data_IF_691696679369
#
_entry.id   IF_691696679369
#
_cell.length_a   1.000
_cell.length_b   1.000
_cell.length_c   1.000
_cell.angle_alpha   90.00
_cell.angle_beta   90.00
_cell.angle_gamma   90.00
#
_symmetry.space_group_name_H-M   'P 1'
#
loop_
_entity.id
_entity.type
_entity.pdbx_description
1 polymer ?
#
# COMPACT_ATOMS: atom_id res chain seq x y z
N UNK A 1 -75.64 -20.85 -31.18
CA UNK A 1 -74.65 -20.70 -31.84
C UNK A 1 -73.22 -20.35 -30.85
N UNK A 2 -72.81 -21.27 -30.64
CA UNK A 2 -71.52 -21.02 -29.32
C UNK A 2 -70.09 -20.80 -29.91
N UNK A 3 -69.37 -19.89 -28.98
CA UNK A 3 -67.86 -19.38 -29.67
C UNK A 3 -67.32 -19.75 -28.71
N UNK A 4 -66.53 -20.63 -29.21
CA UNK A 4 -65.43 -20.61 -28.42
C UNK A 4 -64.28 -20.41 -28.14
N UNK A 5 -64.05 -19.81 -27.06
CA UNK A 5 -62.53 -18.73 -26.66
C UNK A 5 -61.29 -19.98 -26.33
N UNK A 6 -60.70 -19.62 -27.82
CA UNK A 6 -59.07 -20.20 -27.74
C UNK A 6 -58.58 -19.50 -26.39
N UNK A 7 -57.83 -19.91 -25.39
CA UNK A 7 -57.53 -19.11 -24.29
C UNK A 7 -55.88 -19.66 -25.02
N UNK A 8 -55.13 -18.70 -25.56
CA UNK A 8 -53.34 -19.02 -26.22
C UNK A 8 -52.49 -18.88 -24.93
N UNK A 9 -51.71 -20.10 -24.15
CA UNK A 9 -50.93 -20.06 -23.25
C UNK A 9 -49.74 -19.52 -23.73
N UNK A 10 -49.04 -18.25 -23.57
CA UNK A 10 -47.78 -17.63 -24.31
C UNK A 10 -46.58 -18.03 -22.98
N UNK A 11 -46.14 -18.97 -22.81
CA UNK A 11 -45.57 -19.63 -22.48
C UNK A 11 -43.69 -18.70 -22.86
N UNK A 12 -43.88 -17.27 -21.71
CA UNK A 12 -42.61 -16.77 -21.79
C UNK A 12 -41.46 -17.77 -20.98
N UNK A 13 -40.38 -17.83 -22.09
CA UNK A 13 -38.99 -18.40 -21.49
C UNK A 13 -38.20 -17.00 -21.28
N UNK A 14 -38.21 -16.93 -20.27
CA UNK A 14 -36.81 -15.95 -20.00
C UNK A 14 -35.20 -16.61 -19.90
N UNK A 15 -34.98 -16.31 -21.05
CA UNK A 15 -33.70 -16.99 -20.82
C UNK A 15 -33.09 -15.63 -20.30
N UNK A 16 -32.66 -15.81 -19.13
CA UNK A 16 -31.59 -16.04 -18.20
C UNK A 16 -30.04 -15.87 -18.80
N UNK A 17 -30.06 -15.00 -19.64
CA UNK A 17 -28.52 -14.49 -19.93
C UNK A 17 -27.66 -14.49 -18.76
N UNK A 18 -26.54 -15.70 -18.70
CA UNK A 18 -25.57 -15.69 -18.83
C UNK A 18 -24.69 -15.28 -19.14
N UNK A 19 -24.18 -13.82 -18.82
CA UNK A 19 -23.01 -13.56 -19.43
C UNK A 19 -21.75 -13.79 -19.09
N UNK A 20 -21.74 -14.76 -19.63
CA UNK A 20 -20.09 -15.04 -19.63
C UNK A 20 -19.19 -14.30 -19.84
N UNK A 21 -18.57 -13.40 -18.60
CA UNK A 21 -17.95 -12.49 -19.10
C UNK A 21 -16.99 -13.21 -19.92
N UNK A 22 -16.41 -12.62 -21.11
CA UNK A 22 -15.55 -13.26 -22.11
C UNK A 22 -13.99 -13.10 -20.98
N UNK A 23 -13.51 -14.54 -21.06
CA UNK A 23 -12.10 -14.66 -20.69
C UNK A 23 -11.10 -13.35 -20.98
N UNK A 24 -11.19 -12.15 -20.01
CA UNK A 24 -10.23 -11.48 -19.75
C UNK A 24 -8.72 -11.66 -19.40
N UNK A 25 -7.90 -11.27 -19.67
CA UNK A 25 -6.53 -11.90 -18.82
C UNK A 25 -6.56 -10.63 -17.74
N UNK A 26 -5.92 -10.80 -16.61
CA UNK A 26 -5.63 -10.35 -15.72
C UNK A 26 -4.09 -9.66 -16.00
N UNK A 27 -3.94 -8.68 -15.79
CA UNK A 27 -2.55 -7.65 -16.20
C UNK A 27 -2.04 -7.43 -14.46
N UNK A 28 -1.30 -8.15 -13.84
CA UNK A 28 -0.54 -7.91 -13.02
C UNK A 28 0.51 -6.91 -12.05
N UNK A 29 0.32 -5.92 -12.25
CA UNK A 29 1.06 -4.81 -11.79
C UNK A 29 2.15 -5.15 -10.40
N UNK A 30 3.06 -4.98 -10.58
CA UNK A 30 4.04 -4.98 -9.19
C UNK A 30 4.43 -3.79 -8.83
N UNK A 31 5.70 -3.65 -8.24
CA UNK A 31 6.75 -2.49 -7.81
C UNK A 31 7.85 -2.95 -7.99
N UNK A 32 8.69 -2.48 -7.98
CA UNK A 32 10.11 -2.41 -8.37
C UNK A 32 10.56 -3.25 -6.53
N UNK A 33 12.28 -4.18 -7.19
CA UNK A 33 12.20 -4.55 -6.16
C UNK A 33 13.06 -4.09 -4.52
N UNK A 34 13.21 -2.83 -4.92
CA UNK A 34 13.22 -2.16 -3.55
C UNK A 34 12.13 -1.49 -3.14
N UNK A 35 10.98 -1.95 -3.13
CA UNK A 35 9.81 -1.34 -2.66
C UNK A 35 9.74 -2.19 -1.74
N UNK A 36 9.72 -0.80 0.00
CA UNK A 36 8.94 -1.93 0.96
C UNK A 36 7.29 -2.28 0.54
N UNK A 37 6.56 -1.35 0.07
CA UNK A 37 5.06 -1.99 -0.30
C UNK A 37 5.09 -3.50 -1.30
N UNK A 38 5.66 -3.38 -2.39
CA UNK A 38 6.17 -5.23 -2.73
C UNK A 38 6.58 -6.09 -1.63
N UNK A 39 7.67 -5.34 -0.71
CA UNK A 39 7.86 -6.63 0.42
C UNK A 39 6.86 -6.70 0.68
N UNK A 40 6.47 -6.45 1.86
CA UNK A 40 4.83 -6.60 2.56
C UNK A 40 3.67 -7.15 2.27
N UNK A 41 3.58 -6.60 0.73
CA UNK A 41 2.28 -7.70 -0.44
C UNK A 41 3.01 -8.80 -0.58
N UNK A 42 4.40 -9.11 -0.50
CA UNK A 42 4.82 -10.55 -0.86
C UNK A 42 4.64 -11.49 0.59
N UNK A 43 5.28 -11.01 1.31
CA UNK A 43 5.29 -11.20 2.70
C UNK A 43 3.48 -12.01 3.27
N UNK A 44 2.88 -10.77 3.06
CA UNK A 44 1.63 -11.30 3.49
C UNK A 44 0.51 -11.88 2.62
N UNK A 45 0.97 -12.04 1.61
CA UNK A 45 0.24 -12.91 0.64
C UNK A 45 0.86 -13.93 0.13
N UNK A 46 1.98 -14.59 0.84
CA UNK A 46 2.88 -15.51 0.86
C UNK A 46 3.63 -15.77 -0.75
N UNK A 47 3.45 -14.81 -1.40
CA UNK A 47 4.13 -14.61 -2.41
C UNK A 47 5.43 -15.04 -2.75
N UNK A 48 6.00 -15.87 -2.35
CA UNK A 48 7.34 -16.31 -1.81
C UNK A 48 8.04 -17.87 -2.47
N UNK A 49 8.82 -18.14 -3.02
CA UNK A 49 8.77 -19.05 -3.06
C UNK A 49 10.77 -19.70 -2.19
N UNK A 50 10.97 -20.81 -1.87
CA UNK A 50 11.94 -21.40 -0.94
C UNK A 50 13.40 -21.84 -2.19
N UNK A 51 14.41 -20.98 -2.55
CA UNK A 51 15.61 -21.34 -3.06
C UNK A 51 16.63 -21.58 -1.84
N UNK A 52 17.36 -22.77 -1.80
CA UNK A 52 18.67 -22.88 -0.92
C UNK A 52 18.21 -22.10 0.85
N UNK A 53 17.13 -22.56 1.22
CA UNK A 53 16.91 -22.47 2.56
C UNK A 53 16.38 -20.88 2.77
N UNK A 54 16.62 -19.85 1.45
CA UNK A 54 16.04 -18.37 1.63
C UNK A 54 15.09 -18.40 0.97
N UNK A 55 13.84 -17.73 1.58
CA UNK A 55 12.74 -16.91 1.46
C UNK A 55 13.07 -16.35 -0.44
N UNK A 56 12.19 -16.43 -0.92
CA UNK A 56 13.02 -15.27 -2.79
C UNK A 56 11.23 -14.89 -2.91
N UNK A 57 11.18 -14.01 -3.10
CA UNK A 57 9.78 -12.91 -3.96
C UNK A 57 9.97 -13.69 -5.27
N UNK A 58 8.74 -14.52 -5.60
CA UNK A 58 7.60 -15.26 -6.61
C UNK A 58 6.87 -14.68 -7.46
N UNK A 59 6.91 -13.61 -7.39
CA UNK A 59 6.26 -12.39 -8.09
C UNK A 59 6.34 -12.53 -9.49
N UNK A 60 5.24 -12.85 -10.50
CA UNK A 60 5.41 -13.64 -11.90
C UNK A 60 6.30 -12.32 -12.69
N UNK A 61 7.14 -12.85 -13.90
CA UNK A 61 7.93 -11.87 -14.61
C UNK A 61 7.35 -11.46 -15.62
N UNK A 62 5.98 -12.05 -15.92
CA UNK A 62 4.64 -11.24 -16.42
C UNK A 62 4.09 -10.14 -16.44
N UNK A 63 4.59 -9.79 -14.71
CA UNK A 63 4.17 -8.67 -14.20
C UNK A 63 4.91 -7.30 -14.73
N UNK A 64 4.05 -5.84 -14.80
CA UNK A 64 4.07 -5.00 -15.14
C UNK A 64 5.36 -4.16 -13.84
N UNK A 65 6.09 -3.67 -13.60
CA UNK A 65 6.88 -3.21 -13.00
C UNK A 65 6.73 -1.26 -12.90
N UNK A 66 6.48 -0.90 -11.52
CA UNK A 66 6.26 0.35 -11.41
C UNK A 66 7.16 1.02 -10.13
N UNK A 67 7.70 1.91 -10.25
CA UNK A 67 8.75 2.98 -9.47
C UNK A 67 8.38 3.61 -8.22
N UNK A 68 6.97 3.88 -8.22
CA UNK A 68 6.42 4.56 -7.01
C UNK A 68 4.82 4.05 -6.82
N UNK A 69 3.95 4.62 -5.81
CA UNK A 69 2.92 4.54 -5.53
C UNK A 69 1.86 5.14 -6.83
N UNK A 70 2.59 6.48 -6.97
CA UNK A 70 1.84 7.33 -7.97
C UNK A 70 1.48 6.19 -9.24
N UNK A 71 2.70 6.12 -10.10
CA UNK A 71 2.64 5.49 -11.15
C UNK A 71 2.01 4.37 -10.88
N UNK A 72 1.87 3.57 -10.15
CA UNK A 72 1.31 2.27 -10.01
C UNK A 72 -0.19 2.57 -10.05
N UNK A 73 -1.05 3.58 -9.25
CA UNK A 73 -2.27 4.12 -9.46
C UNK A 73 -2.90 4.85 -10.87
N UNK A 74 -1.51 5.25 -11.41
CA UNK A 74 -2.16 5.45 -13.32
C UNK A 74 -2.02 4.56 -14.09
N UNK A 75 -1.25 3.57 -13.83
CA UNK A 75 -1.24 2.26 -14.51
C UNK A 75 -2.30 1.22 -14.24
N UNK A 76 -3.00 1.42 -12.84
CA UNK A 76 -4.38 0.39 -12.73
C UNK A 76 -5.16 1.17 -13.21
N UNK A 77 -5.15 3.00 -13.20
CA UNK A 77 -6.68 4.06 -13.84
C UNK A 77 -6.36 3.48 -14.98
N UNK A 78 -5.66 3.45 -15.86
CA UNK A 78 -5.89 3.21 -17.32
C UNK A 78 -5.36 1.97 -18.11
N UNK A 79 -5.60 1.08 -17.35
CA UNK A 79 -5.69 -0.46 -17.92
C UNK A 79 -7.02 -1.30 -16.95
N UNK A 80 -8.52 -1.47 -17.92
CA UNK A 80 -9.15 -2.10 -17.37
C UNK A 80 -9.38 -3.68 -16.51
N UNK A 81 -7.91 -3.94 -17.07
CA UNK A 81 -7.71 -5.65 -16.64
C UNK A 81 -6.75 -5.62 -15.66
N UNK A 82 -6.03 -4.18 -15.18
CA UNK A 82 -4.87 -4.63 -13.95
C UNK A 82 -5.54 -4.33 -13.17
N UNK A 83 -4.46 -5.04 -12.14
CA UNK A 83 -4.21 -5.28 -10.94
C UNK A 83 -3.20 -5.51 -10.49
N UNK A 84 -3.37 -4.19 -8.88
CA UNK A 84 -2.37 -3.73 -8.31
C UNK A 84 -2.75 -3.65 -6.61
N UNK A 85 -1.38 -3.06 -5.98
CA UNK A 85 -1.62 -3.11 -4.47
C UNK A 85 -1.17 -1.32 -4.19
N UNK A 86 -1.74 -0.81 -3.24
CA UNK A 86 -0.85 0.36 -2.90
C UNK A 86 -1.32 0.55 -1.16
N UNK A 87 -0.52 1.52 -0.70
CA UNK A 87 -0.95 2.04 0.79
C UNK A 87 -2.19 2.45 0.38
N UNK A 88 -2.80 2.39 1.30
CA UNK A 88 -4.57 2.74 1.69
C UNK A 88 -4.63 3.86 1.74
N UNK A 89 -3.63 4.73 2.49
CA UNK A 89 -3.67 6.00 2.68
C UNK A 89 -3.16 7.02 1.39
N UNK A 90 -2.77 6.49 0.33
CA UNK A 90 -2.71 6.72 -0.87
C UNK A 90 -4.09 6.57 -1.86
N UNK A 91 -5.09 5.77 -1.73
CA UNK A 91 -6.35 5.24 -2.34
C UNK A 91 -6.86 6.92 -2.47
N UNK A 92 -7.12 6.57 -3.82
CA UNK A 92 -7.72 7.99 -4.23
C UNK A 92 -8.52 7.61 -4.89
N UNK A 93 -9.89 8.10 -5.76
CA UNK A 93 -10.49 8.25 -6.57
C UNK A 93 -10.36 8.00 -8.16
N UNK A 94 -9.07 7.83 -8.82
CA UNK A 94 -8.70 7.45 -9.59
C UNK A 94 -8.68 5.41 -9.87
N UNK A 95 -8.76 5.00 -9.05
CA UNK A 95 -8.94 3.18 -8.90
C UNK A 95 -10.10 3.40 -8.41
N UNK A 96 -10.30 2.10 -8.14
CA UNK A 96 -10.85 1.10 -7.09
C UNK A 96 -10.38 0.17 -6.46
N UNK A 97 -10.51 0.45 -4.68
CA UNK A 97 -9.94 -0.62 -4.26
C UNK A 97 -11.25 -1.99 -3.82
N UNK A 98 -10.59 -2.97 -3.71
CA UNK A 98 -11.40 -4.06 -3.73
C UNK A 98 -11.32 -4.76 -2.02
N UNK A 99 -12.55 -5.44 -2.10
CA UNK A 99 -12.28 -6.35 -0.78
C UNK A 99 -11.67 -7.49 -0.55
N UNK A 100 -10.95 -8.12 0.30
CA UNK A 100 -10.32 -9.10 0.47
C UNK A 100 -10.83 -10.03 1.48
N UNK A 101 -10.97 -11.35 1.52
CA UNK A 101 -11.66 -12.29 2.52
C UNK A 101 -13.47 -11.28 2.72
N UNK A 102 -13.97 -10.66 1.36
CA UNK A 102 -15.13 -10.27 1.98
C UNK A 102 -15.13 -8.58 2.78
N UNK A 103 -13.76 -8.14 3.26
CA UNK A 103 -13.37 -7.08 4.30
C UNK A 103 -12.94 -5.99 3.40
N UNK A 104 -13.65 -5.01 2.99
CA UNK A 104 -13.17 -3.56 2.70
C UNK A 104 -12.01 -2.93 3.19
N UNK A 105 -10.42 -2.44 2.75
CA UNK A 105 -9.85 -1.71 3.28
C UNK A 105 -10.47 -0.57 3.95
N UNK A 106 -10.29 -0.65 5.27
CA UNK A 106 -10.57 0.43 5.56
C UNK A 106 -9.67 0.81 7.31
N UNK A 107 -9.69 1.98 8.01
CA UNK A 107 -9.13 2.18 8.73
C UNK A 107 -9.49 2.03 9.84
N UNK A 108 -11.37 1.71 9.69
CA UNK A 108 -11.80 1.12 11.11
C UNK A 108 -11.52 -0.27 10.89
N UNK A 109 -11.80 -1.02 9.84
CA UNK A 109 -11.66 -2.56 9.49
C UNK A 109 -10.27 -2.82 9.93
N UNK A 110 -8.91 -1.94 9.70
CA UNK A 110 -7.77 -2.57 10.71
C UNK A 110 -7.34 -2.22 11.77
N UNK A 111 -8.42 -1.36 12.47
CA UNK A 111 -8.47 -1.02 13.93
C UNK A 111 -8.75 -2.01 14.55
N UNK A 112 -10.30 -2.57 14.37
CA UNK A 112 -10.82 -3.53 14.70
C UNK A 112 -10.72 -5.47 14.10
N UNK A 113 -9.03 -5.22 13.30
CA UNK A 113 -8.51 -6.27 13.66
C UNK A 113 -9.43 -7.56 12.31
N UNK A 114 -10.57 -7.01 11.77
CA UNK A 114 -11.11 -7.91 10.67
C UNK A 114 -10.21 -7.66 9.22
N UNK A 115 -9.90 -6.16 8.62
CA UNK A 115 -8.79 -6.40 8.14
C UNK A 115 -7.43 -6.54 8.22
N UNK A 116 -6.85 -7.77 7.80
CA UNK A 116 -5.37 -8.07 8.42
C UNK A 116 -4.43 -7.96 7.51
N UNK A 117 -4.77 -7.54 6.74
CA UNK A 117 -4.01 -6.82 5.53
C UNK A 117 -3.13 -5.58 5.97
N UNK A 118 -2.40 -5.02 6.69
CA UNK A 118 -1.50 -3.66 6.98
C UNK A 118 -0.16 -4.04 7.20
N UNK A 119 0.57 -3.07 7.34
CA UNK A 119 2.05 -3.07 7.66
C UNK A 119 2.50 -1.91 8.46
N UNK A 120 3.80 -1.75 9.29
CA UNK A 120 4.30 -0.62 9.83
C UNK A 120 4.75 0.14 8.86
N UNK A 121 4.79 1.53 8.81
CA UNK A 121 5.06 2.73 8.38
C UNK A 121 6.15 2.88 9.06
N UNK A 122 7.71 2.71 9.03
CA UNK A 122 8.48 2.49 9.85
C UNK A 122 9.77 3.87 9.61
N UNK A 123 9.98 4.63 10.15
CA UNK A 123 11.42 5.04 10.14
C UNK A 123 13.00 4.91 10.65
N UNK A 124 14.20 5.11 9.63
CA UNK A 124 15.21 4.35 9.95
C UNK A 124 15.92 5.53 10.33
N UNK A 125 16.98 5.77 10.97
CA UNK A 125 18.32 6.58 11.67
C UNK A 125 19.30 6.14 12.33
N UNK A 126 20.40 6.33 11.61
CA UNK A 126 21.80 5.95 11.94
C UNK A 126 22.22 6.70 13.01
N UNK A 127 22.24 8.08 13.42
CA UNK A 127 22.92 9.13 13.89
C UNK A 127 21.94 9.76 14.63
N UNK A 128 21.69 10.27 15.39
CA UNK A 128 20.78 10.82 16.20
C UNK A 128 21.55 12.54 16.73
N UNK A 129 20.16 13.02 16.60
CA UNK A 129 20.74 14.81 16.91
C UNK A 129 19.76 15.25 17.60
N UNK A 130 19.44 16.67 18.25
CA UNK A 130 18.53 17.40 18.59
C UNK A 130 17.56 17.25 17.63
N UNK A 131 17.97 18.08 16.54
CA UNK A 131 16.83 18.09 15.19
C UNK A 131 15.72 16.89 15.16
N UNK A 132 16.51 15.79 14.73
CA UNK A 132 16.27 14.53 14.21
C UNK A 132 15.60 14.22 15.40
N UNK A 133 15.58 13.98 16.40
CA UNK A 133 15.11 13.52 18.11
C UNK A 133 13.35 14.35 17.87
N UNK A 134 13.28 15.88 17.89
CA UNK A 134 12.17 16.72 17.93
C UNK A 134 11.51 16.65 17.02
N UNK A 135 11.90 16.46 15.57
CA UNK A 135 11.37 16.38 14.51
C UNK A 135 10.57 14.26 14.55
N UNK A 136 11.22 13.98 15.29
CA UNK A 136 10.49 12.44 15.06
C UNK A 136 9.37 11.99 16.23
N UNK A 137 9.61 12.93 17.40
CA UNK A 137 9.13 12.80 18.58
C UNK A 137 7.77 13.74 18.33
N UNK A 138 7.62 15.03 17.43
CA UNK A 138 6.43 15.51 16.65
C UNK A 138 5.85 14.35 16.24
N UNK A 139 6.51 13.74 14.97
CA UNK A 139 6.04 13.09 13.78
C UNK A 139 5.17 11.82 14.54
N UNK A 140 5.64 11.02 15.04
CA UNK A 140 4.74 9.91 16.04
C UNK A 140 3.74 10.04 16.73
N UNK A 141 3.99 11.27 17.57
CA UNK A 141 3.20 12.03 18.19
C UNK A 141 1.69 12.42 17.29
N UNK A 142 1.53 12.82 16.14
CA UNK A 142 1.52 13.76 15.37
C UNK A 142 -0.52 13.18 15.10
N UNK A 143 -0.75 12.44 15.91
CA UNK A 143 -2.55 11.70 15.72
C UNK A 143 -3.12 12.03 15.08
N UNK A 144 -3.57 13.38 15.01
CA UNK A 144 -5.01 13.94 14.28
C UNK A 144 -4.10 13.81 12.59
N UNK A 145 -3.25 14.44 11.93
CA UNK A 145 -2.27 14.59 11.26
C UNK A 145 -2.71 12.74 10.50
N UNK A 146 -1.98 11.88 11.30
CA UNK A 146 -2.10 10.57 10.67
C UNK A 146 -3.22 9.67 10.63
N UNK A 147 -4.13 10.27 10.94
CA UNK A 147 -5.52 9.85 11.24
C UNK A 147 -6.34 10.06 10.09
N UNK A 148 -6.54 11.43 9.91
CA UNK A 148 -6.78 12.59 8.99
C UNK A 148 -6.57 12.09 7.78
N UNK A 149 -4.90 11.66 7.49
CA UNK A 149 -4.39 10.99 6.60
C UNK A 149 -4.64 9.82 6.06
N UNK A 150 -5.44 8.80 6.80
CA UNK A 150 -5.78 7.60 6.19
C UNK A 150 -5.01 6.48 7.19
N UNK A 151 -4.19 6.79 8.41
CA UNK A 151 -3.36 5.87 8.79
C UNK A 151 -3.60 5.73 10.09
N UNK A 152 -3.14 4.68 10.81
CA UNK A 152 -3.59 4.99 12.05
C UNK A 152 -2.02 5.13 13.39
N UNK A 153 -2.78 5.95 13.78
CA UNK A 153 -1.44 6.14 14.85
C UNK A 153 -0.93 5.14 15.86
N UNK A 154 0.35 5.35 15.96
CA UNK A 154 0.52 4.42 17.05
C UNK A 154 0.94 4.74 18.73
N UNK A 155 1.44 6.47 19.00
CA UNK A 155 1.35 6.62 20.16
C UNK A 155 0.05 8.12 20.07
N UNK A 156 0.10 8.55 20.91
CA UNK A 156 -0.13 10.03 21.44
C UNK A 156 0.00 11.22 22.44
N UNK A 157 1.25 11.13 23.22
CA UNK A 157 1.78 11.81 23.64
C UNK A 157 1.85 13.02 23.54
N UNK A 158 1.47 13.99 24.04
CA UNK A 158 1.85 15.63 24.22
C UNK A 158 3.31 15.73 23.78
N UNK A 159 3.35 16.62 23.06
CA UNK A 159 5.12 17.02 22.26
C UNK A 159 5.20 18.45 22.11
N UNK A 160 6.10 18.50 22.77
CA UNK A 160 6.58 20.21 23.06
C UNK A 160 7.70 19.95 22.42
N UNK A 161 8.00 21.38 21.42
CA UNK A 161 9.17 21.35 20.63
C UNK A 161 10.10 22.10 21.25
N UNK A 162 11.42 21.85 21.58
CA UNK A 162 12.51 22.46 21.78
C UNK A 162 13.31 23.49 20.78
N UNK A 163 12.53 23.56 19.32
CA UNK A 163 13.13 24.18 18.53
C UNK A 163 14.52 24.50 17.92
N UNK A 164 14.67 23.03 17.70
CA UNK A 164 16.48 23.18 17.36
C UNK A 164 16.59 23.35 15.92
N UNK A 165 17.68 24.38 15.42
CA UNK A 165 17.99 24.68 13.89
C UNK A 165 18.82 23.92 13.46
N UNK A 166 18.45 23.54 12.11
CA UNK A 166 19.46 23.15 11.36
C UNK A 166 18.59 22.83 9.75
N UNK A 167 19.29 21.60 9.08
CA UNK A 167 18.45 20.65 8.06
C UNK A 167 18.49 19.25 8.07
N UNK A 168 17.50 18.78 7.38
CA UNK A 168 17.22 17.29 7.81
C UNK A 168 16.82 16.73 6.43
N UNK A 169 17.77 15.78 5.55
CA UNK A 169 17.29 15.06 4.81
C UNK A 169 16.68 13.67 5.39
N UNK A 170 15.66 14.03 4.58
CA UNK A 170 14.38 12.49 4.91
C UNK A 170 14.51 11.79 3.36
N UNK A 171 14.56 10.65 3.12
CA UNK A 171 14.75 9.52 1.76
C UNK A 171 14.17 8.58 2.03
N UNK A 172 13.35 7.85 0.88
CA UNK A 172 13.17 6.55 0.44
C UNK A 172 11.81 6.77 0.13
N UNK A 173 10.33 4.88 0.67
CA UNK A 173 9.42 4.93 0.68
C UNK A 173 8.58 5.49 -0.07
N UNK A 174 7.96 5.98 -1.38
CA UNK A 174 7.11 6.94 -1.79
C UNK A 174 5.74 6.41 -1.42
N UNK A 175 5.69 5.36 -0.64
CA UNK A 175 4.07 5.39 0.17
C UNK A 175 4.14 6.09 1.35
N UNK A 176 5.25 6.63 2.01
CA UNK A 176 5.11 7.10 2.75
C UNK A 176 5.88 9.00 2.78
N UNK A 177 6.03 9.12 1.71
CA UNK A 177 5.86 10.73 1.14
C UNK A 177 5.21 11.72 1.33
N UNK A 178 3.84 11.53 0.54
CA UNK A 178 2.53 11.94 1.00
C UNK A 178 2.18 12.18 2.33
N UNK A 179 2.24 11.29 3.70
CA UNK A 179 2.25 11.21 5.20
C UNK A 179 3.28 12.31 5.16
N UNK A 180 4.48 12.15 5.12
CA UNK A 180 5.67 13.16 5.63
C UNK A 180 5.73 14.09 5.22
N UNK A 181 5.36 14.69 4.09
CA UNK A 181 5.05 15.76 3.31
C UNK A 181 4.07 16.57 4.27
N UNK A 182 2.96 16.33 4.53
CA UNK A 182 2.30 16.90 5.63
C UNK A 182 2.74 17.04 7.10
N UNK A 183 3.58 15.78 7.65
CA UNK A 183 4.09 16.14 8.75
C UNK A 183 5.21 17.36 8.53
N UNK A 184 5.88 17.30 7.31
CA UNK A 184 7.01 18.42 7.46
C UNK A 184 6.48 20.05 7.49
N UNK A 185 5.31 19.64 6.63
CA UNK A 185 4.60 21.00 6.61
C UNK A 185 4.30 21.43 7.79
N UNK A 186 3.39 20.50 8.76
CA UNK A 186 2.91 21.39 9.84
C UNK A 186 3.83 21.04 10.69
N UNK A 187 4.90 20.58 10.90
CA UNK A 187 6.11 20.74 12.08
C UNK A 187 6.79 22.13 11.82
N UNK A 188 7.15 22.76 10.46
CA UNK A 188 7.42 24.21 10.02
C UNK A 188 6.93 24.90 10.73
N UNK A 189 5.63 24.74 10.98
CA UNK A 189 4.94 25.81 11.78
C UNK A 189 5.00 25.74 13.54
N UNK A 190 5.60 24.79 13.65
CA UNK A 190 5.83 24.26 15.42
C UNK A 190 7.52 24.92 15.71
N UNK A 191 8.14 24.79 14.53
CA UNK A 191 9.67 25.21 14.52
C UNK A 191 10.19 25.71 13.22
N UNK A 192 9.76 27.17 12.81
CA UNK A 192 9.75 27.48 11.98
C UNK A 192 11.72 27.78 11.45
N UNK A 193 12.63 27.13 11.84
CA UNK A 193 14.04 27.66 11.99
C UNK A 193 14.37 26.25 11.58
N UNK A 194 14.10 25.26 10.65
CA UNK A 194 14.52 24.41 9.92
C UNK A 194 14.02 23.62 8.61
N UNK A 195 15.42 23.74 7.69
CA UNK A 195 14.89 23.00 6.51
C UNK A 195 14.84 21.60 6.41
N UNK A 196 14.01 21.54 6.16
CA UNK A 196 13.59 19.53 5.80
C UNK A 196 13.29 19.33 4.17
N UNK A 197 14.57 18.54 3.70
CA UNK A 197 14.33 17.94 1.98
C UNK A 197 13.90 16.54 2.28
N UNK A 198 12.60 16.53 1.05
CA UNK A 198 11.98 14.92 1.39
C UNK A 198 12.52 14.61 0.23
N UNK A 199 13.41 13.14 -0.08
CA UNK A 199 13.82 12.76 -1.80
C UNK A 199 12.48 11.47 -1.87
N UNK A 200 11.90 11.49 -2.29
CA UNK A 200 11.38 10.17 -2.48
C UNK A 200 12.30 8.90 -3.31
N UNK A 201 11.94 7.73 -3.09
CA UNK A 201 12.79 6.90 -3.43
C UNK A 201 11.66 5.60 -3.02
N UNK A 202 12.56 4.23 -2.82
CA UNK A 202 11.93 3.04 -2.11
C UNK A 202 12.28 2.71 -0.57
N UNK A 203 12.05 1.76 -0.58
CA UNK A 203 12.71 1.62 1.25
C UNK A 203 13.73 0.68 1.39
N UNK A 204 14.55 -0.28 0.30
CA UNK A 204 15.92 0.01 0.93
C UNK A 204 16.55 1.43 -0.14
N UNK A 205 16.63 1.78 -0.62
CA UNK A 205 16.90 2.65 -1.36
C UNK A 205 17.05 4.16 0.04
N UNK A 206 16.09 4.13 0.48
CA UNK A 206 16.14 4.79 2.31
C UNK A 206 16.86 4.21 3.43
N UNK A 207 16.80 3.06 3.21
CA UNK A 207 18.05 2.21 4.26
C UNK A 207 19.40 2.62 4.12
N UNK A 208 19.92 2.40 2.68
CA UNK A 208 21.02 2.39 2.09
C UNK A 208 21.66 3.39 2.59
N UNK A 209 20.61 4.92 1.70
CA UNK A 209 21.05 6.15 2.30
C UNK A 209 21.67 6.76 3.49
N UNK A 210 20.72 5.93 4.50
CA UNK A 210 20.75 6.57 5.76
C UNK A 210 22.22 5.90 6.47
N UNK A 211 22.52 4.52 6.40
CA UNK A 211 23.87 3.86 6.60
C UNK A 211 25.07 4.71 5.85
N UNK A 212 24.59 5.29 5.09
CA UNK A 212 25.47 5.65 4.14
C UNK A 212 25.76 7.41 4.89
N UNK A 213 24.77 7.70 5.31
CA UNK A 213 24.97 8.88 6.32
C UNK A 213 24.65 10.18 5.03
N UNK A 214 24.34 10.16 3.76
CA UNK A 214 23.48 11.21 2.82
C UNK A 214 22.13 11.32 3.16
N UNK A 215 21.25 10.76 4.06
CA UNK A 215 20.14 11.18 4.65
C UNK A 215 20.29 10.72 6.15
N UNK A 216 19.31 11.78 6.91
CA UNK A 216 19.56 11.81 8.18
C UNK A 216 18.18 10.64 8.75
N UNK A 217 17.27 10.76 8.06
CA UNK A 217 15.97 10.00 7.82
C UNK A 217 15.63 8.84 6.89
N UNK A 218 15.57 7.66 7.05
CA UNK A 218 15.03 7.30 6.04
C UNK A 218 13.37 6.76 6.03
N UNK A 219 12.86 6.33 5.06
CA UNK A 219 11.44 5.83 5.19
C UNK A 219 11.63 4.41 4.61
N UNK A 220 10.48 3.52 5.62
CA UNK A 220 10.47 2.11 5.41
C UNK A 220 9.18 1.81 4.84
N UNK A 221 8.58 1.10 4.30
CA UNK A 221 6.66 0.79 4.54
C UNK A 221 6.96 -0.39 5.00
N UNK A 222 7.85 -0.76 5.52
CA UNK A 222 7.70 -2.62 5.50
C UNK A 222 8.25 -2.79 6.76
N UNK A 223 8.52 -4.20 7.51
CA UNK A 223 9.41 -4.44 8.58
C UNK A 223 10.84 -4.33 8.13
N UNK A 224 11.24 -3.52 8.94
CA UNK A 224 12.90 -3.52 8.52
C UNK A 224 13.67 -4.97 9.02
N UNK A 225 14.66 -5.37 7.96
CA UNK A 225 15.08 -6.59 7.73
C UNK A 225 16.63 -6.73 8.83
N UNK A 226 16.23 -7.90 9.21
CA UNK A 226 17.61 -8.33 10.33
C UNK A 226 18.54 -7.66 9.92
N UNK A 227 19.52 -8.17 8.30
CA UNK A 227 20.61 -7.54 7.93
C UNK A 227 20.01 -6.43 8.07
N UNK A 228 19.23 -5.27 7.72
CA UNK A 228 19.71 -3.95 7.71
C UNK A 228 19.99 -3.60 8.98
N UNK A 229 19.04 -3.92 10.28
CA UNK A 229 18.97 -3.74 11.51
C UNK A 229 20.91 -4.12 11.90
N UNK A 230 21.66 -5.08 11.65
CA UNK A 230 23.04 -5.19 11.54
C UNK A 230 23.85 -4.03 11.44
N UNK A 231 23.00 -3.47 10.22
CA UNK A 231 24.18 -2.24 9.69
C UNK A 231 24.31 -0.56 10.88
N UNK A 232 23.89 -0.71 11.68
CA UNK A 232 23.28 -0.21 13.42
C UNK A 232 22.56 0.90 12.99
N UNK A 233 21.26 1.22 12.88
CA UNK A 233 20.00 1.71 12.42
C UNK A 233 19.45 1.39 13.44
N UNK A 234 18.51 2.24 13.79
CA UNK A 234 17.49 2.17 14.69
C UNK A 234 15.98 2.42 13.69
N UNK A 235 15.29 1.69 14.57
CA UNK A 235 14.02 2.11 13.97
C UNK A 235 12.58 2.54 14.96
N UNK A 236 11.94 3.59 14.43
CA UNK A 236 10.49 3.64 14.83
C UNK A 236 9.68 3.80 14.44
N UNK A 237 8.16 2.99 14.62
CA UNK A 237 7.05 2.84 14.07
C UNK A 237 6.41 4.48 13.87
N UNK A 238 6.37 4.86 12.20
CA UNK A 238 5.55 6.21 12.38
C UNK A 238 4.10 6.18 12.86
N UNK A 239 3.33 4.50 11.73
CA UNK A 239 1.57 4.99 11.79
C UNK A 239 1.86 3.26 11.33
N UNK A 240 0.25 2.80 11.70
CA UNK A 240 0.54 1.36 10.58
C UNK A 240 -1.06 1.94 9.24
N UNK A 241 -0.40 1.31 8.43
CA UNK A 241 -0.90 1.12 6.98
C UNK A 241 -1.39 -0.03 6.46
N UNK A 242 -2.54 0.52 6.05
CA UNK A 242 -3.35 -0.49 5.26
C UNK A 242 -2.35 -1.25 3.75
N UNK A 243 -2.39 -2.21 3.06
CA UNK A 243 -2.23 -2.43 1.50
C UNK A 243 -3.92 -2.54 1.42
N UNK A 244 -4.13 -1.92 0.92
CA UNK A 244 -5.33 -1.77 -0.49
C UNK A 244 -4.87 -2.75 -1.86
N UNK A 245 -5.89 -3.50 -2.05
CA UNK A 245 -5.63 -3.97 -3.68
C UNK A 245 -6.96 -3.55 -4.09
N UNK A 246 -5.89 -3.18 -5.21
CA UNK A 246 -6.92 -1.81 -6.55
C UNK A 246 -6.66 -2.44 -7.96
N UNK A 247 -8.06 -1.84 -8.68
CA UNK A 247 -8.48 -2.43 -10.15
C UNK A 247 -8.90 -1.12 -10.50
N UNK A 248 -8.68 -1.20 -11.72
CA UNK A 248 -9.55 0.21 -12.82
C UNK A 248 -10.61 0.06 -12.04
N UNK A 249 -11.32 1.11 -12.19
CA UNK A 249 -12.60 1.91 -12.00
C UNK A 249 -13.68 1.30 -12.79
N UNK A 250 -13.41 0.60 -14.13
CA UNK A 250 -14.43 0.13 -15.40
C UNK A 250 -14.16 -1.64 -14.63
N UNK A 251 -13.08 -2.28 -14.00
CA UNK A 251 -13.23 -3.13 -13.77
C UNK A 251 -14.84 -4.13 -12.51
N UNK A 252 -15.26 -4.98 -12.97
CA UNK A 252 -16.58 -5.43 -12.18
C UNK A 252 -16.25 -5.95 -10.79
N UNK A 253 -15.19 -6.17 -10.75
CA UNK A 253 -14.31 -7.41 -9.24
C UNK A 253 -14.56 -6.49 -8.36
N UNK A 254 -14.83 -6.73 -6.95
CA UNK A 254 -15.11 -5.79 -5.62
C UNK A 254 -15.40 -6.94 -4.36
N UNK A 255 -14.48 -7.98 -4.97
CA UNK A 255 -14.12 -8.76 -3.78
C UNK A 255 -12.89 -9.38 -4.32
N UNK A 256 -12.03 -10.22 -3.53
CA UNK A 256 -10.84 -11.21 -4.32
C UNK A 256 -10.57 -11.96 -3.02
N UNK A 257 -9.93 -13.44 -2.82
CA UNK A 257 -9.80 -14.22 -2.03
C UNK A 257 -8.19 -14.11 -1.90
N UNK A 258 -7.34 -14.20 -0.62
CA UNK A 258 -5.87 -14.27 -0.43
C UNK A 258 -5.28 -15.17 -1.29
N UNK A 259 -6.20 -16.20 -1.80
CA UNK A 259 -5.71 -17.79 -2.62
C UNK A 259 -5.72 -16.66 -4.54
N UNK A 260 -6.65 -15.95 -4.65
CA UNK A 260 -6.70 -15.39 -6.11
C UNK A 260 -5.59 -14.46 -5.83
N UNK A 261 -5.44 -13.62 -5.27
CA UNK A 261 -4.21 -12.73 -5.34
C UNK A 261 -2.87 -13.25 -5.69
N UNK A 262 -2.60 -14.79 -4.43
CA UNK A 262 -1.54 -15.30 -4.28
C UNK A 262 -1.55 -15.80 -5.96
N UNK A 263 -2.45 -16.57 -6.20
CA UNK A 263 -1.96 -16.74 -7.62
C UNK A 263 -2.02 -16.21 -9.08
N UNK A 264 -2.47 -14.69 -8.86
CA UNK A 264 -2.56 -13.94 -9.99
C UNK A 264 -1.14 -13.04 -10.14
N UNK A 265 -0.50 -13.09 -8.87
CA UNK A 265 0.75 -12.61 -8.93
C UNK A 265 2.16 -13.05 -8.71
N UNK A 266 1.85 -14.75 -8.62
CA UNK A 266 2.57 -16.01 -9.04
C UNK A 266 2.40 -16.49 -10.65
N UNK A 267 1.32 -15.90 -11.21
CA UNK A 267 1.16 -16.19 -12.60
C UNK A 267 0.40 -17.60 -12.81
N UNK A 268 -0.26 -17.80 -11.67
CA UNK A 268 -1.15 -19.28 -11.87
C UNK A 268 -2.44 -19.19 -12.57
N UNK A 269 -2.97 -17.79 -12.17
CA UNK A 269 -4.26 -17.58 -12.90
C UNK A 269 -3.79 -16.27 -13.19
N UNK A 270 -4.72 -16.19 -14.68
CA UNK A 270 -3.64 -15.59 -15.53
C UNK A 270 -5.58 -14.81 -16.42
N UNK A 271 -6.54 -14.71 -15.83
CA UNK A 271 -8.09 -14.45 -16.49
C UNK A 271 -9.06 -14.07 -15.44
N UNK A 272 -10.14 -12.96 -15.61
CA UNK A 272 -10.94 -12.49 -15.05
C UNK A 272 -12.31 -13.68 -14.29
N UNK A 273 -12.78 -14.71 -15.18
CA UNK A 273 -13.25 -15.35 -14.86
C UNK A 273 -13.24 -16.47 -13.98
N UNK A 274 -11.76 -16.73 -13.46
CA UNK A 274 -10.62 -17.66 -12.67
C UNK A 274 -11.21 -17.24 -11.16
N UNK A 275 -11.52 -15.66 -11.08
CA UNK A 275 -11.52 -15.24 -9.58
C UNK A 275 -12.59 -15.30 -9.32
N UNK A 276 -12.86 -16.23 -8.00
CA UNK A 276 -14.35 -16.55 -7.48
C UNK A 276 -14.36 -15.35 -6.14
#
# INVERSE_FOLDING_TARGET
MMKKCILGLVAGLTLGANIAMAAENIYPISREMGSGTRGAFTEIFGIQKELKGKKIDATTTKAEVTNSTGVMMTTVANSKNAIGYISLGSLNDTVKAISVEGVMPSVENINNKSYKISRPFNVVIKKSNPLIEDFLAYSINAKAIIEKSGYIATKTKKFVSKKPKGKLVIAGSSSITPLMEKLVESYKSVNPNVVIEIQQSDSTTGVNVVVEGIADIGMVSREVKEAELKRGISVRVLAIDGLAIIVNKANPITNITKDSVYKIFTGEMTTWDQVK
#
